data_IF_522677357810
#
_entry.id   IF_522677357810
#
_cell.length_a   1.000
_cell.length_b   1.000
_cell.length_c   1.000
_cell.angle_alpha   90.00
_cell.angle_beta   90.00
_cell.angle_gamma   90.00
#
_symmetry.space_group_name_H-M   'P 1'
#
loop_
_entity.id
_entity.type
_entity.pdbx_description
1 polymer ?
#
# COMPACT_ATOMS: atom_id res chain seq x y z
N UNK A 1 23.63 -51.51 -44.15
CA UNK A 1 24.12 -50.82 -43.19
C UNK A 1 23.74 -49.36 -43.81
N UNK A 2 22.78 -48.60 -43.48
CA UNK A 2 21.93 -47.27 -43.64
C UNK A 2 21.78 -46.91 -42.17
N UNK A 3 22.52 -45.67 -42.15
CA UNK A 3 21.99 -45.28 -40.54
C UNK A 3 21.38 -43.93 -41.11
N UNK A 4 20.16 -43.92 -40.34
CA UNK A 4 19.12 -42.84 -40.62
C UNK A 4 19.53 -41.62 -39.66
N UNK A 5 20.27 -40.82 -40.17
CA UNK A 5 20.33 -39.04 -39.32
C UNK A 5 18.99 -38.29 -38.80
N UNK A 6 18.76 -38.41 -37.36
CA UNK A 6 17.56 -38.21 -37.21
C UNK A 6 17.97 -36.61 -36.47
N UNK A 7 17.62 -35.87 -37.14
CA UNK A 7 17.95 -34.14 -36.59
C UNK A 7 16.77 -33.61 -35.60
N UNK A 8 17.50 -33.49 -34.41
CA UNK A 8 16.56 -33.06 -33.15
C UNK A 8 16.61 -31.61 -33.42
N UNK A 9 15.49 -30.91 -33.43
CA UNK A 9 15.14 -29.73 -34.15
C UNK A 9 14.94 -29.65 -32.06
N UNK A 10 15.07 -28.73 -31.64
CA UNK A 10 15.72 -28.56 -29.72
C UNK A 10 14.78 -27.03 -30.26
N UNK A 11 13.19 -27.14 -30.04
CA UNK A 11 12.52 -25.79 -30.20
C UNK A 11 13.03 -24.83 -28.97
N UNK A 12 13.42 -23.62 -28.96
CA UNK A 12 13.86 -22.79 -28.07
C UNK A 12 12.22 -22.06 -27.42
N UNK A 13 11.90 -22.84 -26.15
CA UNK A 13 10.93 -22.47 -25.85
C UNK A 13 11.50 -21.16 -25.14
N UNK A 14 11.04 -20.18 -25.40
CA UNK A 14 11.20 -18.88 -24.98
C UNK A 14 9.89 -18.59 -23.28
N UNK A 15 10.63 -19.17 -22.51
CA UNK A 15 10.26 -18.94 -21.10
C UNK A 15 10.11 -17.26 -20.79
N UNK A 16 8.89 -16.90 -20.63
CA UNK A 16 8.76 -15.26 -20.52
C UNK A 16 9.52 -15.47 -19.08
N UNK A 17 10.78 -14.68 -18.83
CA UNK A 17 10.93 -14.56 -17.38
C UNK A 17 10.35 -13.55 -17.16
N UNK A 18 9.63 -13.69 -16.20
CA UNK A 18 8.31 -13.14 -15.05
C UNK A 18 9.36 -12.37 -13.86
N UNK A 19 9.48 -11.05 -14.27
CA UNK A 19 9.98 -10.32 -12.89
C UNK A 19 9.53 -10.50 -12.25
N UNK A 20 10.65 -11.08 -11.13
CA UNK A 20 10.36 -10.87 -9.56
C UNK A 20 9.44 -10.17 -9.24
N UNK A 21 8.60 -9.85 -8.57
CA UNK A 21 7.91 -9.04 -8.32
C UNK A 21 8.46 -7.88 -7.11
N UNK A 22 8.58 -6.53 -7.07
CA UNK A 22 9.02 -5.55 -6.69
C UNK A 22 8.94 -5.43 -5.23
N UNK A 23 10.04 -5.53 -4.25
CA UNK A 23 10.41 -5.54 -3.20
C UNK A 23 10.29 -3.72 -2.29
N UNK A 24 9.49 -3.76 -1.58
CA UNK A 24 9.45 -2.58 -0.96
C UNK A 24 10.58 -2.75 0.41
N UNK A 25 11.39 -2.14 1.01
CA UNK A 25 12.39 -1.76 2.21
C UNK A 25 12.11 -0.02 2.65
N UNK A 26 12.54 -0.77 4.25
CA UNK A 26 13.24 0.59 4.42
C UNK A 26 14.89 1.20 4.81
N UNK A 27 14.78 2.20 4.83
CA UNK A 27 16.91 2.58 5.58
C UNK A 27 16.21 4.21 5.93
N UNK A 28 17.41 4.40 6.88
CA UNK A 28 17.17 5.44 7.86
C UNK A 28 18.73 5.82 7.78
N UNK A 29 19.14 6.82 7.59
CA UNK A 29 20.35 7.90 8.00
C UNK A 29 19.91 8.76 8.34
N UNK A 30 20.95 9.37 9.62
CA UNK A 30 20.56 9.86 10.91
C UNK A 30 19.09 10.53 11.12
N UNK A 31 18.93 12.02 10.52
CA UNK A 31 17.43 12.20 10.98
C UNK A 31 16.29 12.03 9.66
N UNK A 32 16.72 11.43 8.67
CA UNK A 32 16.12 11.08 7.82
C UNK A 32 15.76 9.16 7.20
N UNK A 33 14.70 9.63 7.11
CA UNK A 33 14.13 7.79 6.68
C UNK A 33 13.46 7.59 5.06
N UNK A 34 13.27 6.16 4.67
CA UNK A 34 12.59 5.79 3.65
C UNK A 34 11.97 4.71 3.69
N UNK A 35 10.71 4.58 3.55
CA UNK A 35 10.31 3.64 2.71
C UNK A 35 9.33 3.42 1.54
N UNK A 36 9.94 2.55 0.81
CA UNK A 36 9.35 2.03 -0.32
C UNK A 36 8.53 0.86 -0.34
N UNK A 37 7.01 1.14 -0.96
CA UNK A 37 6.45 -0.01 -1.10
C UNK A 37 6.47 -0.88 -2.31
N UNK A 38 5.75 -1.84 -2.64
CA UNK A 38 6.19 -3.07 -3.94
C UNK A 38 5.15 -2.92 -5.01
N UNK A 39 4.48 -1.27 -4.97
CA UNK A 39 3.96 -0.58 -5.95
C UNK A 39 5.41 0.22 -6.53
N UNK A 40 6.01 0.16 -5.86
CA UNK A 40 7.54 1.47 -6.00
C UNK A 40 6.83 2.99 -5.56
N UNK A 41 5.92 2.90 -4.66
CA UNK A 41 5.70 4.19 -4.11
C UNK A 41 6.62 4.54 -3.19
N UNK A 42 7.24 5.95 -3.00
CA UNK A 42 8.59 5.79 -2.17
C UNK A 42 7.82 6.93 -1.39
N UNK A 43 8.40 6.93 0.33
CA UNK A 43 8.00 7.73 1.56
C UNK A 43 9.25 8.58 2.00
N UNK A 44 9.72 9.22 1.98
CA UNK A 44 10.94 10.24 2.67
C UNK A 44 10.35 11.23 3.67
N UNK A 45 10.72 10.84 5.20
CA UNK A 45 10.55 11.30 6.40
C UNK A 45 11.87 12.01 6.77
N UNK A 46 11.87 13.42 6.91
CA UNK A 46 13.03 14.39 7.81
C UNK A 46 11.91 14.41 8.68
N UNK A 47 13.42 15.00 10.19
CA UNK A 47 12.81 15.57 11.68
C UNK A 47 13.50 16.08 11.38
N UNK A 48 13.26 17.53 12.48
CA UNK A 48 13.53 18.45 13.42
C UNK A 48 14.88 18.30 13.87
N UNK A 49 15.98 19.34 14.14
CA UNK A 49 17.27 18.93 14.50
C UNK A 49 17.05 18.47 16.02
N UNK A 50 15.63 19.11 16.94
CA UNK A 50 15.77 18.61 18.27
C UNK A 50 14.27 17.73 17.81
N UNK A 51 14.11 16.83 19.10
CA UNK A 51 13.07 16.04 19.05
C UNK A 51 11.97 16.65 19.34
N UNK A 52 10.48 16.40 19.45
CA UNK A 52 8.99 17.01 19.39
C UNK A 52 9.10 18.93 18.70
N UNK A 53 9.78 18.79 17.45
CA UNK A 53 9.41 20.16 16.64
C UNK A 53 8.52 19.82 15.57
N UNK A 54 9.40 19.06 14.71
CA UNK A 54 9.02 19.12 12.74
C UNK A 54 9.41 18.19 12.46
N UNK A 55 7.93 17.98 11.47
CA UNK A 55 8.63 16.43 11.04
C UNK A 55 8.46 16.87 9.51
N UNK A 56 8.70 16.09 8.00
CA UNK A 56 8.59 16.78 6.55
C UNK A 56 8.54 15.47 6.55
N UNK A 57 6.92 15.17 5.30
CA UNK A 57 7.16 13.82 4.30
C UNK A 57 6.76 14.32 3.14
N UNK A 58 7.59 13.77 2.51
CA UNK A 58 8.82 13.47 0.75
C UNK A 58 7.65 12.40 0.54
N UNK A 59 6.80 12.18 -0.21
CA UNK A 59 6.18 11.22 -1.58
C UNK A 59 6.65 11.28 -2.81
N UNK A 60 6.86 10.13 -3.29
CA UNK A 60 6.60 10.17 -5.20
C UNK A 60 6.06 8.92 -5.52
N UNK A 61 4.96 8.21 -6.16
CA UNK A 61 4.77 7.35 -6.42
C UNK A 61 5.57 7.17 -7.72
N UNK A 62 5.43 5.47 -8.03
CA UNK A 62 6.13 5.13 -9.21
C UNK A 62 5.65 5.31 -10.74
N UNK A 63 6.17 4.93 -11.31
CA UNK A 63 6.50 6.05 -13.19
C UNK A 63 6.59 7.62 -13.05
N UNK A 64 6.81 7.65 -14.95
CA UNK A 64 7.50 8.74 -15.47
C UNK A 64 6.77 10.23 -14.78
N UNK A 65 5.60 10.38 -14.77
CA UNK A 65 4.84 11.76 -14.71
C UNK A 65 5.07 11.76 -13.54
N UNK A 66 5.31 11.70 -12.13
CA UNK A 66 4.81 11.44 -10.86
C UNK A 66 5.96 12.25 -10.23
N UNK A 67 5.16 13.18 -9.81
CA UNK A 67 5.99 14.26 -8.57
C UNK A 67 6.17 13.97 -7.60
N UNK A 68 6.89 15.15 -6.82
CA UNK A 68 7.37 14.58 -5.55
C UNK A 68 6.47 15.94 -4.97
N UNK A 69 5.75 15.30 -3.25
CA UNK A 69 4.54 16.37 -2.39
C UNK A 69 5.22 16.27 -1.29
N UNK A 70 5.33 17.48 -0.79
CA UNK A 70 5.65 17.76 0.67
C UNK A 70 4.25 17.76 1.63
N UNK A 71 4.64 17.19 2.68
CA UNK A 71 3.44 17.66 3.95
C UNK A 71 4.17 17.66 4.76
N UNK A 72 3.69 18.61 5.79
CA UNK A 72 4.33 18.57 7.33
C UNK A 72 3.77 18.71 8.35
N UNK A 73 4.19 18.21 9.49
CA UNK A 73 3.45 18.01 10.66
C UNK A 73 4.15 19.01 11.91
N UNK A 74 3.70 19.10 12.71
CA UNK A 74 4.17 19.63 14.20
C UNK A 74 3.85 18.39 15.26
N UNK A 75 4.75 18.71 16.42
CA UNK A 75 4.73 18.12 17.52
C UNK A 75 3.22 18.34 18.27
N UNK A 76 2.92 17.20 18.81
CA UNK A 76 1.30 16.83 19.38
C UNK A 76 0.97 15.96 20.50
N UNK A 77 2.44 15.65 21.54
CA UNK A 77 2.54 15.22 22.34
C UNK A 77 2.06 15.54 23.45
N UNK A 78 2.02 17.20 23.66
CA UNK A 78 1.76 17.71 24.39
C UNK A 78 0.18 18.28 24.72
N UNK A 79 -0.35 19.04 23.17
CA UNK A 79 -0.99 19.66 22.86
C UNK A 79 -0.99 19.35 21.80
N UNK A 80 -2.82 19.39 21.10
CA UNK A 80 -2.94 19.36 19.42
C UNK A 80 -2.55 20.49 18.80
N UNK A 81 -2.43 20.78 17.77
CA UNK A 81 -2.43 22.09 17.08
C UNK A 81 -3.52 22.45 16.82
N UNK A 82 -3.52 23.76 17.42
CA UNK A 82 -5.11 24.52 17.43
C UNK A 82 -5.24 24.84 15.57
N UNK A 83 -6.69 24.73 15.85
CA UNK A 83 -7.43 25.03 14.27
C UNK A 83 -7.41 26.47 13.31
N UNK A 84 -6.74 27.40 13.74
CA UNK A 84 -6.64 28.37 13.28
C UNK A 84 -5.36 28.68 13.50
N UNK A 85 -4.06 27.58 13.46
CA UNK A 85 -2.61 27.60 13.19
C UNK A 85 -1.96 27.83 11.81
N UNK A 86 -1.00 28.67 11.81
CA UNK A 86 -0.87 28.75 10.49
C UNK A 86 0.52 28.28 10.36
N UNK A 87 1.46 27.98 9.67
CA UNK A 87 2.53 27.55 9.24
C UNK A 87 3.06 28.01 7.85
N UNK A 88 4.46 28.26 8.18
CA UNK A 88 5.22 28.61 6.71
C UNK A 88 6.56 28.16 6.51
N UNK A 89 7.58 28.05 5.38
CA UNK A 89 8.41 27.46 4.98
C UNK A 89 9.25 28.71 5.09
N UNK A 90 10.53 28.46 5.80
CA UNK A 90 11.79 29.94 5.67
C UNK A 90 12.72 29.13 5.04
N UNK A 91 13.54 29.70 4.27
CA UNK A 91 14.98 28.95 3.62
C UNK A 91 15.78 30.07 3.54
N UNK A 92 16.96 29.91 4.35
CA UNK A 92 18.02 30.95 4.73
C UNK A 92 17.46 32.11 5.25
N UNK A 93 16.62 32.42 6.19
CA UNK A 93 15.84 33.25 7.22
C UNK A 93 14.68 33.73 5.64
N UNK A 94 14.66 33.92 4.43
CA UNK A 94 13.70 33.97 3.81
C UNK A 94 12.32 33.18 3.64
N UNK A 95 11.33 33.77 3.75
CA UNK A 95 9.89 33.26 3.72
C UNK A 95 9.12 33.16 2.46
N UNK A 96 9.11 31.77 2.41
CA UNK A 96 8.16 31.02 1.03
C UNK A 96 6.95 30.85 1.27
N UNK A 97 6.33 31.79 2.21
CA UNK A 97 4.74 32.25 2.26
C UNK A 97 4.02 30.90 3.07
N UNK A 98 2.87 31.30 3.74
CA UNK A 98 2.16 29.94 4.41
C UNK A 98 1.82 28.48 3.81
N UNK A 99 1.68 28.17 4.50
CA UNK A 99 1.42 26.58 3.77
C UNK A 99 0.24 26.10 4.05
N UNK A 100 -0.27 25.18 3.32
CA UNK A 100 -1.92 24.98 2.90
C UNK A 100 -2.27 24.23 4.11
N UNK A 101 -3.35 24.31 5.20
CA UNK A 101 -3.75 23.19 6.02
C UNK A 101 -4.71 21.90 4.84
N UNK A 102 -4.34 20.79 4.86
CA UNK A 102 -4.88 19.63 4.42
C UNK A 102 -5.58 19.12 5.43
N UNK A 103 -5.24 19.04 6.99
CA UNK A 103 -6.24 18.49 8.22
C UNK A 103 -5.78 19.27 9.15
N UNK A 104 -6.64 19.31 10.48
CA UNK A 104 -6.08 19.60 12.32
C UNK A 104 -4.79 19.40 12.02
N UNK A 105 -4.11 18.83 11.76
CA UNK A 105 -2.27 18.39 12.12
C UNK A 105 -1.44 18.52 10.89
N UNK A 106 -1.59 18.63 9.70
CA UNK A 106 -1.17 18.50 8.42
C UNK A 106 -1.02 19.71 7.29
N UNK A 107 0.37 20.23 7.03
CA UNK A 107 0.19 21.12 6.31
C UNK A 107 0.80 20.99 4.79
N UNK A 108 0.42 21.31 3.82
CA UNK A 108 0.75 20.33 2.74
C UNK A 108 2.10 21.67 1.63
N UNK A 109 2.77 21.61 1.19
CA UNK A 109 3.60 23.15 0.47
C UNK A 109 3.32 22.81 -1.25
N UNK A 110 3.20 24.16 -1.33
CA UNK A 110 2.76 23.86 -2.91
C UNK A 110 4.34 23.47 -3.76
N UNK A 111 3.80 23.77 -4.85
CA UNK A 111 5.21 22.95 -6.39
C UNK A 111 6.17 23.81 -5.84
N UNK A 112 5.96 25.23 -5.64
CA UNK A 112 7.25 26.17 -5.61
C UNK A 112 7.60 25.55 -4.34
N UNK A 113 7.22 25.66 -3.23
CA UNK A 113 7.82 25.64 -1.98
C UNK A 113 8.53 24.27 -1.80
N UNK A 114 7.32 23.05 -2.51
CA UNK A 114 8.42 21.84 -2.83
C UNK A 114 9.82 21.75 -3.49
N UNK A 115 9.42 22.48 -4.56
CA UNK A 115 10.79 22.60 -5.35
C UNK A 115 12.08 23.49 -4.44
N UNK A 116 11.70 24.38 -3.71
CA UNK A 116 12.44 25.04 -2.95
C UNK A 116 13.40 24.59 -1.71
N UNK A 117 12.33 23.82 -1.30
CA UNK A 117 12.72 22.87 0.18
C UNK A 117 13.72 21.65 -0.64
N UNK A 118 13.46 21.47 -1.86
CA UNK A 118 14.50 19.77 -2.04
C UNK A 118 15.51 21.06 -2.61
N UNK A 119 16.15 21.96 -3.14
CA UNK A 119 16.89 22.69 -3.32
C UNK A 119 17.64 22.53 -2.38
N UNK A 120 17.03 23.20 -1.10
CA UNK A 120 17.52 23.28 0.44
C UNK A 120 18.34 22.42 0.60
N UNK A 121 17.29 21.23 1.03
CA UNK A 121 18.11 20.00 1.25
C UNK A 121 19.09 19.43 0.65
N UNK A 122 19.01 19.69 -0.86
CA UNK A 122 20.47 19.02 -1.78
C UNK A 122 21.67 19.77 -1.50
N UNK A 123 21.35 21.58 -1.11
CA UNK A 123 22.79 22.14 -0.79
C UNK A 123 22.59 22.31 0.45
N UNK A 124 22.19 21.44 1.53
CA UNK A 124 22.76 22.13 2.81
C UNK A 124 21.71 23.58 3.72
N UNK A 125 21.30 23.82 3.04
CA UNK A 125 21.06 25.05 3.28
C UNK A 125 20.26 24.86 4.49
N UNK A 126 19.69 26.28 5.56
CA UNK A 126 19.20 26.10 6.36
C UNK A 126 17.37 26.35 6.51
N UNK A 127 16.81 25.06 6.78
CA UNK A 127 15.29 25.55 6.77
C UNK A 127 14.64 25.45 7.89
N UNK A 128 13.99 26.22 7.57
CA UNK A 128 12.52 26.19 9.43
C UNK A 128 11.76 26.65 8.88
N UNK A 129 10.47 25.72 9.61
CA UNK A 129 9.31 25.85 9.43
C UNK A 129 8.86 26.71 10.86
N UNK A 130 8.03 27.68 10.02
CA UNK A 130 7.02 28.39 11.69
C UNK A 130 5.80 27.49 11.41
N UNK A 131 5.36 27.79 13.04
CA UNK A 131 3.79 27.53 13.83
C UNK A 131 3.68 28.31 14.37
N UNK A 132 2.54 29.17 14.22
CA UNK A 132 2.34 30.57 14.88
C UNK A 132 3.30 31.54 15.09
N UNK A 133 4.37 31.26 14.21
CA UNK A 133 5.75 32.32 15.01
C UNK A 133 6.39 31.70 15.05
N UNK A 134 6.37 30.48 15.94
CA UNK A 134 7.23 29.83 16.47
C UNK A 134 8.38 29.21 15.21
N UNK A 135 9.78 29.01 15.60
CA UNK A 135 10.76 28.49 14.46
C UNK A 135 11.26 27.44 15.08
N UNK A 136 10.87 26.28 14.16
CA UNK A 136 11.40 25.21 13.87
C UNK A 136 12.22 24.42 13.17
N UNK A 137 13.73 24.08 13.28
CA UNK A 137 14.15 23.77 12.63
C UNK A 137 14.42 22.42 12.26
N UNK A 138 14.33 22.19 10.31
CA UNK A 138 14.12 20.71 9.96
C UNK A 138 15.71 20.38 9.96
N UNK A 139 16.35 19.00 10.63
CA UNK A 139 17.96 18.78 10.51
C UNK A 139 17.67 18.70 8.68
N UNK A 140 19.10 19.07 8.14
CA UNK A 140 19.54 18.37 6.84
C UNK A 140 19.70 17.06 6.89
N UNK A 141 20.40 16.64 7.92
CA UNK A 141 21.43 15.66 8.42
C UNK A 141 20.84 13.96 7.84
N UNK A 142 21.56 13.44 6.69
CA UNK A 142 21.08 12.36 6.24
C UNK A 142 20.26 12.32 4.86
N UNK A 143 20.00 13.42 4.10
CA UNK A 143 18.38 13.78 3.75
C UNK A 143 18.96 13.47 1.86
N UNK A 144 20.90 13.57 1.78
CA UNK A 144 21.15 13.46 0.57
C UNK A 144 21.09 12.08 0.66
N UNK A 145 21.41 11.56 1.40
CA UNK A 145 21.52 9.81 1.47
C UNK A 145 20.05 9.10 1.08
N UNK A 146 19.24 9.49 1.75
CA UNK A 146 17.99 8.66 1.80
C UNK A 146 17.12 9.51 0.77
N UNK A 147 17.54 10.45 -0.05
CA UNK A 147 16.86 11.37 -1.66
C UNK A 147 17.75 10.18 -2.69
N UNK A 148 19.01 10.45 -2.89
CA UNK A 148 19.75 9.34 -3.70
C UNK A 148 19.28 7.62 -3.63
N UNK A 149 18.72 6.86 -2.17
CA UNK A 149 18.54 5.82 -2.55
C UNK A 149 17.16 5.70 -2.90
N UNK A 150 15.91 6.81 -2.70
CA UNK A 150 14.49 7.20 -3.25
C UNK A 150 14.65 7.20 -4.72
N UNK A 151 15.44 8.00 -5.71
CA UNK A 151 15.84 7.90 -6.66
C UNK A 151 16.25 6.57 -7.52
N UNK A 152 17.73 6.09 -6.92
CA UNK A 152 18.08 4.75 -6.76
C UNK A 152 17.33 3.70 -7.31
N UNK A 153 16.61 3.66 -6.42
CA UNK A 153 15.08 2.45 -6.28
C UNK A 153 14.14 3.09 -7.60
N UNK A 154 13.35 3.73 -7.52
CA UNK A 154 12.92 4.33 -8.59
C UNK A 154 13.51 4.73 -10.15
N UNK A 155 14.73 4.23 -10.02
CA UNK A 155 15.88 4.33 -11.21
C UNK A 155 16.12 5.75 -12.06
N UNK A 156 15.22 6.94 -10.89
CA UNK A 156 15.59 8.35 -11.37
C UNK A 156 16.98 8.80 -11.70
N UNK A 157 18.13 8.34 -11.02
CA UNK A 157 19.43 8.92 -10.69
C UNK A 157 19.63 9.32 -12.07
N UNK A 158 20.11 10.90 -12.44
CA UNK A 158 20.87 11.01 -13.37
C UNK A 158 19.47 11.54 -14.86
N UNK A 159 17.83 11.70 -14.47
CA UNK A 159 16.66 11.84 -15.06
C UNK A 159 16.47 13.39 -14.78
N UNK A 160 15.97 14.30 -15.73
CA UNK A 160 15.79 15.66 -15.70
C UNK A 160 14.94 15.83 -14.16
N UNK A 161 14.01 15.02 -13.99
CA UNK A 161 13.35 15.05 -12.42
C UNK A 161 14.05 14.06 -11.02
N UNK A 162 15.24 13.97 -11.36
CA UNK A 162 15.96 13.03 -9.97
C UNK A 162 15.67 14.47 -9.11
N UNK A 163 16.06 13.97 -7.81
CA UNK A 163 15.85 14.57 -6.32
C UNK A 163 17.34 15.43 -6.36
N UNK A 164 18.15 14.28 -7.01
CA UNK A 164 19.51 15.17 -6.17
C UNK A 164 20.73 15.31 -7.91
N UNK A 165 20.90 14.31 -8.39
CA UNK A 165 21.71 14.19 -9.38
C UNK A 165 20.89 14.42 -10.92
N UNK A 166 20.42 15.49 -11.25
CA UNK A 166 19.57 16.06 -12.72
C UNK A 166 20.38 15.74 -13.56
N UNK A 167 20.01 15.44 -14.26
CA UNK A 167 20.69 14.97 -15.89
C UNK A 167 19.94 14.94 -17.15
N UNK A 168 20.32 14.29 -18.27
CA UNK A 168 19.47 14.22 -19.76
C UNK A 168 19.47 12.84 -20.01
N UNK A 169 19.51 12.26 -19.06
CA UNK A 169 18.82 10.56 -19.26
C UNK A 169 17.17 10.99 -19.35
N UNK A 170 16.79 9.92 -20.00
CA UNK A 170 15.14 10.03 -20.77
C UNK A 170 14.61 9.01 -19.57
N UNK A 171 13.13 8.89 -19.72
CA UNK A 171 12.40 8.64 -19.03
C UNK A 171 12.22 7.09 -18.88
N UNK A 172 12.63 6.33 -20.13
CA UNK A 172 12.14 5.10 -20.44
C UNK A 172 13.11 4.31 -19.53
N UNK A 173 13.83 4.42 -18.40
CA UNK A 173 14.49 3.66 -17.95
C UNK A 173 13.80 3.56 -15.84
N UNK A 174 13.07 4.63 -15.90
CA UNK A 174 12.06 4.75 -14.84
C UNK A 174 11.02 3.80 -14.54
N UNK A 175 10.88 3.25 -12.94
CA UNK A 175 10.90 2.28 -12.65
C UNK A 175 9.11 2.67 -12.93
N UNK A 176 8.42 1.48 -13.87
CA UNK A 176 6.98 1.77 -13.64
C UNK A 176 6.54 1.47 -12.56
N UNK A 177 4.97 2.14 -12.37
CA UNK A 177 4.31 2.03 -11.42
C UNK A 177 3.79 -0.03 -11.13
N UNK A 178 3.97 -0.51 -10.42
CA UNK A 178 3.31 -1.94 -10.17
C UNK A 178 2.20 -1.88 -9.32
N UNK A 179 1.42 -2.50 -10.00
CA UNK A 179 -0.38 -2.70 -9.45
C UNK A 179 -0.01 -3.38 -8.22
N UNK A 180 -0.59 -3.00 -6.92
CA UNK A 180 -0.65 -4.11 -5.76
C UNK A 180 -1.49 -5.25 -5.95
N UNK A 181 -0.68 -6.43 -5.41
CA UNK A 181 -1.38 -7.30 -5.44
C UNK A 181 -2.99 -7.49 -4.36
N UNK A 182 -4.22 -7.94 -5.16
CA UNK A 182 -5.42 -8.27 -5.29
C UNK A 182 -5.82 -9.48 -3.87
N UNK A 183 -6.06 -9.06 -2.80
CA UNK A 183 -6.58 -10.22 -2.01
C UNK A 183 -8.17 -10.11 -2.22
N UNK A 184 -8.87 -10.91 -2.48
CA UNK A 184 -9.90 -11.38 -2.78
C UNK A 184 -11.34 -11.73 -1.21
N UNK A 185 -10.86 -10.56 -0.46
CA UNK A 185 -11.74 -11.14 0.88
C UNK A 185 -12.80 -11.99 1.33
N UNK A 186 -12.55 -12.72 1.65
CA UNK A 186 -13.93 -14.08 2.09
C UNK A 186 -14.90 -13.66 2.72
N UNK A 187 -16.22 -14.03 2.73
CA UNK A 187 -16.74 -13.90 3.88
C UNK A 187 -16.96 -13.80 5.04
N UNK A 188 -17.14 -13.08 5.47
CA UNK A 188 -16.60 -13.73 7.95
C UNK A 188 -17.66 -13.34 8.28
N UNK A 189 -18.00 -14.45 9.51
CA UNK A 189 -18.91 -13.66 11.00
C UNK A 189 -18.59 -12.59 11.21
N UNK A 190 -19.41 -11.16 11.49
CA UNK A 190 -19.09 -10.16 12.06
C UNK A 190 -19.45 -10.14 13.18
N UNK A 191 -18.58 -9.35 13.92
CA UNK A 191 -18.70 -9.45 14.99
C UNK A 191 -18.62 -10.21 16.23
N UNK A 192 -18.38 -11.36 15.48
CA UNK A 192 -18.18 -13.07 16.33
C UNK A 192 -17.46 -12.72 17.57
N UNK A 193 -18.01 -13.45 18.83
CA UNK A 193 -17.26 -13.41 20.41
C UNK A 193 -16.38 -14.29 20.60
N UNK A 194 -15.19 -14.40 20.84
CA UNK A 194 -14.42 -15.85 21.69
C UNK A 194 -15.11 -16.62 22.36
N UNK A 195 -15.16 -17.56 22.00
CA UNK A 195 -16.25 -18.19 23.29
C UNK A 195 -15.16 -19.52 24.07
N UNK A 196 -15.26 -19.84 25.06
CA UNK A 196 -15.00 -21.05 25.66
C UNK A 196 -14.94 -22.42 24.68
N UNK A 197 -13.71 -23.38 24.70
CA UNK A 197 -13.97 -24.56 24.21
C UNK A 197 -14.90 -25.53 24.49
N UNK A 198 -15.57 -26.39 23.76
CA UNK A 198 -16.49 -27.33 24.44
C UNK A 198 -16.15 -28.45 24.49
N UNK A 199 -16.75 -29.39 25.19
CA UNK A 199 -16.35 -30.82 25.82
C UNK A 199 -15.50 -31.40 24.64
N UNK A 200 -16.13 -31.64 23.44
CA UNK A 200 -15.84 -32.18 21.92
C UNK A 200 -14.96 -31.68 21.34
N UNK A 201 -14.58 -30.18 21.55
CA UNK A 201 -13.15 -29.05 20.84
C UNK A 201 -12.12 -29.31 22.19
N UNK A 202 -12.52 -29.51 23.16
CA UNK A 202 -11.13 -29.79 24.15
C UNK A 202 -10.17 -31.11 24.13
N UNK A 203 -11.24 -31.86 24.14
CA UNK A 203 -11.09 -33.47 23.68
C UNK A 203 -9.66 -33.31 22.32
N UNK A 204 -10.30 -32.97 21.17
CA UNK A 204 -9.58 -32.90 19.76
C UNK A 204 -8.46 -31.68 20.28
N UNK A 205 -8.78 -30.39 20.60
CA UNK A 205 -7.71 -29.68 20.04
C UNK A 205 -6.55 -29.78 21.18
N UNK A 206 -7.04 -29.99 22.86
CA UNK A 206 -6.13 -29.28 23.46
C UNK A 206 -4.61 -30.59 23.61
N UNK A 207 -4.81 -31.58 22.91
CA UNK A 207 -3.90 -32.49 23.11
C UNK A 207 -2.31 -31.90 22.01
N UNK A 208 -3.14 -31.21 21.09
CA UNK A 208 -2.15 -30.71 19.90
C UNK A 208 -1.91 -29.40 20.19
N UNK A 209 -2.57 -28.35 21.04
CA UNK A 209 -2.84 -27.14 20.89
C UNK A 209 -1.59 -26.84 21.93
N UNK A 210 -1.69 -27.74 23.00
CA UNK A 210 -0.83 -27.41 24.88
C UNK A 210 0.61 -27.87 24.15
N UNK A 211 0.96 -29.12 23.96
CA UNK A 211 2.12 -29.11 23.47
C UNK A 211 2.89 -27.87 22.57
N UNK A 212 2.29 -27.33 21.45
CA UNK A 212 2.67 -26.40 20.72
C UNK A 212 3.10 -24.67 21.71
N UNK A 213 1.76 -24.44 22.80
CA UNK A 213 1.81 -23.77 23.66
C UNK A 213 3.26 -23.67 24.33
N UNK A 214 3.22 -24.72 24.89
CA UNK A 214 3.75 -24.95 25.87
C UNK A 214 5.56 -24.88 25.25
N UNK A 215 6.01 -24.97 24.05
CA UNK A 215 7.20 -24.57 23.69
C UNK A 215 7.49 -23.33 23.01
N UNK A 216 6.34 -22.67 22.29
CA UNK A 216 6.40 -21.30 21.60
C UNK A 216 6.07 -20.32 22.40
N UNK A 217 5.33 -20.17 23.77
CA UNK A 217 4.53 -19.45 24.39
C UNK A 217 5.33 -18.98 25.79
N UNK A 218 5.70 -17.89 26.06
CA UNK A 218 6.55 -18.11 27.28
C UNK A 218 5.60 -17.66 28.51
N UNK A 219 4.56 -16.96 28.09
CA UNK A 219 3.03 -17.29 29.36
C UNK A 219 2.34 -17.93 29.73
N UNK A 220 1.97 -18.91 29.07
CA UNK A 220 1.16 -20.00 28.64
C UNK A 220 0.98 -20.58 30.17
N UNK A 221 1.91 -20.87 30.53
CA UNK A 221 2.12 -21.47 31.59
C UNK A 221 2.61 -20.63 32.87
N UNK A 222 2.98 -19.15 32.43
CA UNK A 222 3.03 -18.25 34.19
C UNK A 222 2.17 -17.71 34.71
N UNK A 223 1.88 -18.35 36.34
CA UNK A 223 1.17 -17.84 37.07
C UNK A 223 0.93 -17.21 37.17
N UNK A 224 1.69 -15.97 37.20
CA UNK A 224 1.21 -14.30 37.50
C UNK A 224 -0.09 -13.96 36.64
N UNK A 225 -0.08 -14.69 35.80
CA UNK A 225 -1.72 -13.84 34.74
C UNK A 225 -2.62 -14.85 35.30
N UNK A 226 -3.77 -14.13 35.46
CA UNK A 226 -4.78 -14.86 35.68
C UNK A 226 -5.36 -16.34 34.90
N UNK A 227 -5.57 -17.17 35.31
CA UNK A 227 -5.94 -18.47 34.89
C UNK A 227 -7.38 -18.26 33.48
N UNK A 228 -7.92 -17.05 34.07
CA UNK A 228 -8.95 -16.74 33.01
C UNK A 228 -8.72 -16.22 31.76
N UNK A 229 -7.05 -15.29 31.27
CA UNK A 229 -6.30 -14.72 30.48
C UNK A 229 -6.06 -16.58 29.62
N UNK A 230 -5.17 -17.17 30.48
CA UNK A 230 -4.75 -18.21 29.98
C UNK A 230 -5.73 -19.21 29.60
N UNK A 231 -6.88 -19.04 28.64
CA UNK A 231 -7.77 -19.86 28.05
C UNK A 231 -7.67 -19.84 26.94
N UNK A 232 -7.56 -20.83 26.16
CA UNK A 232 -7.75 -21.23 24.46
C UNK A 232 -9.34 -20.86 24.48
N UNK A 233 -9.40 -20.23 23.82
CA UNK A 233 -11.14 -19.77 22.94
C UNK A 233 -10.83 -20.11 21.59
N UNK A 234 -12.13 -20.15 20.83
CA UNK A 234 -12.56 -20.01 19.46
C UNK A 234 -13.35 -18.92 19.18
N UNK A 235 -13.35 -18.28 18.20
CA UNK A 235 -13.97 -17.27 17.55
C UNK A 235 -14.55 -17.36 16.24
N UNK A 236 -15.66 -17.85 15.89
CA UNK A 236 -16.20 -18.30 14.13
C UNK A 236 -15.61 -17.63 13.55
N UNK A 237 -15.27 -17.53 12.51
CA UNK A 237 -14.59 -16.78 11.29
C UNK A 237 -15.51 -17.16 10.25
N UNK A 238 -16.07 -18.43 9.64
CA UNK A 238 -17.05 -18.35 9.01
C UNK A 238 -18.13 -19.74 8.84
N UNK A 239 -18.46 -20.47 7.75
CA UNK A 239 -19.54 -21.25 8.13
C UNK A 239 -18.61 -22.64 8.35
N UNK A 240 -17.52 -22.65 7.79
CA UNK A 240 -16.51 -23.63 8.23
C UNK A 240 -15.18 -23.76 8.87
N UNK A 241 -14.54 -22.89 9.05
CA UNK A 241 -13.84 -22.07 10.06
C UNK A 241 -13.81 -21.37 11.16
N UNK A 242 -13.11 -21.89 12.27
CA UNK A 242 -12.64 -21.05 13.41
C UNK A 242 -11.61 -20.59 13.59
N UNK A 243 -11.30 -19.91 14.55
CA UNK A 243 -9.98 -19.28 14.84
C UNK A 243 -9.78 -19.52 16.45
N UNK A 244 -8.93 -20.62 16.58
CA UNK A 244 -8.71 -21.24 18.08
C UNK A 244 -7.69 -19.62 18.59
N UNK A 245 -7.63 -19.33 19.58
CA UNK A 245 -6.66 -18.43 20.44
C UNK A 245 -6.18 -18.61 21.67
N UNK A 246 -4.92 -18.02 21.99
CA UNK A 246 -4.33 -18.39 23.50
C UNK A 246 -3.38 -17.08 23.66
N UNK A 247 -3.07 -16.60 24.75
CA UNK A 247 -2.59 -15.52 24.88
C UNK A 247 -1.09 -16.72 24.90
N UNK A 248 -0.18 -15.58 23.93
CA UNK A 248 1.28 -16.48 23.95
C UNK A 248 2.27 -16.08 24.86
N UNK A 249 2.32 -14.74 25.01
CA UNK A 249 3.25 -13.76 25.60
C UNK A 249 2.58 -12.88 25.66
N UNK A 250 3.03 -11.31 26.92
CA UNK A 250 2.34 -10.40 27.57
C UNK A 250 3.91 -9.36 27.84
N UNK A 251 4.09 -8.34 27.32
CA UNK A 251 5.02 -7.41 27.63
C UNK A 251 4.44 -6.07 28.17
N UNK A 252 5.01 -4.99 28.31
CA UNK A 252 4.53 -3.79 29.21
C UNK A 252 3.64 -3.20 28.34
N UNK A 253 3.93 -3.23 26.60
CA UNK A 253 2.91 -2.46 26.14
C UNK A 253 2.29 -3.14 24.80
N UNK A 254 2.29 -4.58 25.04
CA UNK A 254 2.18 -5.36 23.70
C UNK A 254 1.90 -6.98 24.47
N UNK A 255 0.78 -7.36 23.95
CA UNK A 255 0.15 -8.96 24.40
C UNK A 255 0.35 -9.46 22.89
N UNK A 256 0.71 -10.49 23.04
CA UNK A 256 0.74 -11.51 21.27
C UNK A 256 0.45 -12.89 21.95
N UNK A 257 -0.67 -13.30 20.95
CA UNK A 257 -1.85 -14.09 20.87
C UNK A 257 -1.24 -15.23 19.99
N UNK A 258 -1.03 -16.46 20.06
CA UNK A 258 -1.21 -17.46 18.89
C UNK A 258 -2.53 -17.97 18.57
N UNK A 259 -2.47 -17.79 17.28
CA UNK A 259 -3.78 -18.37 16.43
C UNK A 259 -3.54 -19.70 15.94
N UNK A 260 -4.44 -20.47 15.73
CA UNK A 260 -4.49 -21.57 14.60
C UNK A 260 -6.16 -21.15 14.10
N UNK A 261 -6.01 -21.81 12.38
CA UNK A 261 -6.77 -21.62 11.46
C UNK A 261 -7.57 -23.15 12.05
N UNK A 262 -9.07 -23.24 12.40
CA UNK A 262 -9.72 -24.58 12.24
C UNK A 262 -10.43 -24.74 11.85
N UNK A 263 -10.87 -25.80 10.74
CA UNK A 263 -11.51 -26.61 9.84
C UNK A 263 -12.67 -26.99 11.27
N UNK A 264 -14.06 -26.68 11.04
CA UNK A 264 -15.09 -27.31 11.89
C UNK A 264 -15.48 -28.76 11.90
N UNK A 265 -15.15 -29.14 10.62
CA UNK A 265 -15.20 -30.65 10.00
C UNK A 265 -14.01 -31.55 10.69
N UNK A 266 -12.66 -30.70 10.85
CA UNK A 266 -11.96 -31.20 11.46
C UNK A 266 -10.71 -30.94 12.49
N UNK A 267 -11.21 -30.90 13.66
CA UNK A 267 -10.59 -30.76 14.95
C UNK A 267 -9.39 -31.04 15.19
N UNK A 268 -9.17 -32.34 14.43
CA UNK A 268 -8.01 -32.66 14.86
C UNK A 268 -6.73 -31.94 13.48
N UNK A 269 -6.82 -30.68 13.20
CA UNK A 269 -5.98 -30.62 12.72
C UNK A 269 -5.63 -29.33 12.53
N UNK A 270 -6.03 -28.29 13.58
CA UNK A 270 -5.44 -27.15 13.57
C UNK A 270 -4.34 -26.25 12.95
N UNK A 271 -4.36 -25.57 11.87
CA UNK A 271 -3.11 -25.08 11.22
C UNK A 271 -2.40 -23.91 12.09
N UNK A 272 -1.15 -23.46 12.55
CA UNK A 272 -0.96 -22.71 13.29
C UNK A 272 -0.73 -21.47 12.69
N UNK A 273 -1.19 -19.86 13.00
CA UNK A 273 -0.93 -19.34 11.52
C UNK A 273 0.18 -18.09 12.28
N UNK A 274 0.07 -18.15 13.61
CA UNK A 274 1.07 -17.12 13.97
C UNK A 274 1.09 -17.54 15.52
N UNK A 275 2.20 -16.77 16.18
CA UNK A 275 2.04 -16.67 17.47
C UNK A 275 2.79 -15.35 18.24
N UNK A 276 2.04 -14.50 17.24
CA UNK A 276 2.74 -12.86 17.55
C UNK A 276 1.75 -12.14 17.12
N UNK A 277 0.40 -12.31 17.26
CA UNK A 277 -0.66 -11.81 16.82
C UNK A 277 -0.84 -10.63 18.13
N UNK A 278 -1.28 -9.16 17.49
CA UNK A 278 -1.98 -8.34 18.76
C UNK A 278 -3.47 -8.59 18.52
N UNK A 279 -4.29 -8.55 17.96
CA UNK A 279 -5.42 -8.65 17.81
C UNK A 279 -6.09 -9.61 16.64
N UNK A 280 -7.11 -10.17 16.65
CA UNK A 280 -8.27 -10.41 15.37
C UNK A 280 -9.57 -9.84 15.59
N UNK A 281 -10.08 -9.35 14.26
CA UNK A 281 -11.44 -8.91 13.60
C UNK A 281 -11.76 -9.12 12.59
N UNK A 282 -13.43 -9.37 12.38
CA UNK A 282 -13.43 -9.91 11.30
C UNK A 282 -12.49 -10.01 10.17
N UNK A 283 -11.86 -10.81 10.33
CA UNK A 283 -11.53 -11.54 8.92
C UNK A 283 -9.41 -10.93 8.84
N UNK A 284 -9.70 -9.67 9.77
CA UNK A 284 -8.51 -9.11 9.64
C UNK A 284 -7.60 -9.85 11.13
N UNK A 285 -6.24 -10.21 10.82
CA UNK A 285 -5.16 -10.12 11.61
C UNK A 285 -4.37 -9.06 11.74
N UNK A 286 -4.05 -8.27 12.87
CA UNK A 286 -3.42 -6.97 13.17
C UNK A 286 -2.20 -8.02 14.10
N UNK A 287 -0.94 -6.99 13.47
CA UNK A 287 0.44 -7.17 14.23
C UNK A 287 0.94 -5.97 14.52
N UNK A 288 0.85 -5.74 15.60
CA UNK A 288 1.35 -4.40 16.43
C UNK A 288 2.24 -4.36 17.52
N UNK A 289 3.27 -3.91 17.09
CA UNK A 289 4.08 -4.20 18.06
C UNK A 289 5.08 -2.66 18.31
N UNK A 290 4.63 -2.16 19.70
CA UNK A 290 4.98 -0.58 20.21
C UNK A 290 6.47 -1.19 20.94
N UNK A 291 6.94 0.08 20.95
CA UNK A 291 8.67 -0.23 21.66
C UNK A 291 8.40 0.40 22.90
N UNK A 292 9.37 1.11 23.65
CA UNK A 292 9.22 1.08 24.81
C UNK A 292 8.75 2.83 25.70
N UNK A 293 7.48 3.12 25.05
CA UNK A 293 6.75 3.89 25.62
C UNK A 293 5.33 4.69 24.65
N UNK A 294 4.21 5.79 25.49
CA UNK A 294 3.64 5.85 24.74
C UNK A 294 3.73 7.06 23.30
N UNK A 295 4.97 7.28 23.03
CA UNK A 295 5.81 8.38 21.97
C UNK A 295 6.47 7.12 21.12
N UNK A 296 6.69 6.00 21.42
CA UNK A 296 7.37 4.79 20.56
C UNK A 296 6.97 4.73 19.53
N UNK A 297 7.92 4.44 18.68
CA UNK A 297 7.54 3.66 17.03
C UNK A 297 7.03 2.21 17.46
N UNK A 298 5.46 2.14 16.22
CA UNK A 298 5.10 1.21 15.93
C UNK A 298 5.60 0.22 14.53
N UNK A 299 5.81 -0.79 14.95
CA UNK A 299 5.67 -1.50 13.50
C UNK A 299 4.39 -2.36 13.08
N UNK A 300 3.46 -2.23 12.17
CA UNK A 300 2.65 -2.45 12.15
C UNK A 300 2.16 -4.16 10.88
N UNK A 301 1.44 -4.84 11.07
CA UNK A 301 0.74 -5.70 9.75
C UNK A 301 -0.45 -6.00 9.72
N UNK A 302 -1.34 -6.19 8.84
CA UNK A 302 -2.36 -6.59 8.60
C UNK A 302 -2.07 -8.28 7.51
N UNK A 303 -3.39 -9.17 8.04
CA UNK A 303 -3.54 -10.03 7.07
C UNK A 303 -4.88 -10.41 6.87
N UNK A 304 -5.43 -10.46 5.79
CA UNK A 304 -6.83 -10.57 5.51
C UNK A 304 -7.24 -11.83 5.14
N UNK A 305 -7.72 -12.52 5.64
CA UNK A 305 -8.78 -14.21 5.57
C UNK A 305 -9.41 -14.02 4.06
N UNK A 306 -8.89 -14.72 2.64
CA UNK A 306 -9.24 -15.09 1.91
C UNK A 306 -10.04 -16.26 1.51
N UNK A 307 -10.21 -16.74 2.55
CA UNK A 307 -11.03 -18.23 2.41
C UNK A 307 -10.23 -19.12 2.32
N UNK A 308 -8.93 -19.44 2.39
CA UNK A 308 -7.92 -20.57 2.78
C UNK A 308 -7.06 -20.18 4.05
N UNK A 309 -6.89 -18.58 3.91
CA UNK A 309 -5.54 -18.20 4.47
C UNK A 309 -5.97 -16.84 4.96
N UNK A 310 -5.19 -16.90 5.99
CA UNK A 310 -4.60 -15.17 6.07
C UNK A 310 -3.60 -14.59 5.83
N UNK A 311 -3.97 -13.60 4.52
CA UNK A 311 -2.46 -13.16 3.49
C UNK A 311 -2.39 -11.73 3.73
N UNK A 312 -0.98 -11.04 3.96
CA UNK A 312 -0.52 -10.00 4.18
C UNK A 312 -1.33 -9.11 3.77
N UNK A 313 -1.74 -7.71 4.02
CA UNK A 313 -2.54 -7.00 3.04
C UNK A 313 -1.60 -5.64 3.69
N UNK A 314 -0.98 -5.34 4.51
CA UNK A 314 -0.32 -3.89 4.44
C UNK A 314 0.92 -4.41 5.82
N UNK A 315 2.42 -4.15 5.37
CA UNK A 315 3.41 -3.77 6.28
C UNK A 315 4.20 -2.42 6.14
N UNK A 316 3.88 -1.77 7.39
CA UNK A 316 4.42 -0.30 7.82
C UNK A 316 5.39 -0.70 9.08
N UNK A 317 5.93 1.02 9.42
CA UNK A 317 6.43 1.42 10.58
C UNK A 317 5.88 2.55 10.74
N UNK A 318 5.81 3.31 11.77
CA UNK A 318 5.81 4.66 12.10
C UNK A 318 6.73 5.76 12.58
N UNK A 319 7.73 5.36 11.31
CA UNK A 319 9.18 6.22 11.38
C UNK A 319 10.00 6.11 12.76
N UNK A 320 11.02 6.76 12.44
CA UNK A 320 11.59 6.75 13.86
C UNK A 320 11.12 7.81 15.22
N UNK A 321 9.95 8.01 15.26
CA UNK A 321 9.21 8.68 16.13
C UNK A 321 9.44 9.69 17.25
N UNK A 322 10.19 10.42 16.54
CA UNK A 322 10.81 11.64 17.26
C UNK A 322 9.89 12.70 18.07
N UNK A 323 8.79 11.95 18.70
CA UNK A 323 8.41 12.64 19.83
C UNK A 323 7.13 13.47 19.10
N UNK A 324 6.72 13.50 17.99
CA UNK A 324 6.02 14.68 17.44
C UNK A 324 4.56 13.73 17.38
N UNK A 325 4.22 12.85 17.05
CA UNK A 325 2.21 12.11 17.76
C UNK A 325 2.87 10.69 18.55
N UNK A 326 1.94 10.42 19.11
CA UNK A 326 1.73 9.18 19.99
C UNK A 326 1.59 7.94 19.24
N UNK A 327 2.41 6.86 18.77
CA UNK A 327 2.13 5.79 17.86
C UNK A 327 2.87 6.27 16.57
N UNK A 328 3.86 7.20 16.69
CA UNK A 328 4.50 7.35 15.55
C UNK A 328 4.07 8.55 14.55
N UNK A 329 5.12 9.37 13.72
CA UNK A 329 4.71 10.57 13.00
C UNK A 329 3.67 10.10 11.27
N UNK A 330 3.96 9.01 10.74
CA UNK A 330 4.13 8.93 9.63
C UNK A 330 3.57 7.47 9.02
N UNK A 331 2.49 6.72 8.74
CA UNK A 331 2.08 5.57 7.87
C UNK A 331 3.28 5.62 7.03
N UNK A 332 4.42 4.73 7.08
CA UNK A 332 5.51 4.45 6.14
C UNK A 332 5.76 2.66 5.61
N UNK A 333 4.53 2.40 4.54
CA UNK A 333 4.71 1.06 4.24
C UNK A 333 5.62 0.56 3.31
N UNK A 334 5.94 -0.59 3.43
CA UNK A 334 6.67 -1.30 2.98
C UNK A 334 6.56 -2.33 2.33
N UNK A 335 5.05 -2.73 2.34
CA UNK A 335 4.19 -3.43 1.37
C UNK A 335 2.43 -2.96 1.37
N UNK A 336 2.17 -2.96 0.44
CA UNK A 336 0.62 -2.85 0.33
C UNK A 336 -0.23 -4.04 -0.58
N UNK A 337 -1.44 -4.03 -0.20
CA UNK A 337 -2.40 -5.16 -1.47
C UNK A 337 -3.95 -4.24 -1.10
N UNK A 338 -4.60 -4.58 -2.45
CA UNK A 338 -5.80 -3.37 -2.88
C UNK A 338 -6.95 -5.30 -2.05
N UNK A 339 -7.38 -4.80 -1.09
CA UNK A 339 -8.33 -5.66 -0.77
C UNK A 339 -9.72 -5.67 -1.03
N UNK A 340 -10.03 -6.55 -2.14
CA UNK A 340 -11.80 -6.53 -2.33
C UNK A 340 -12.92 -7.13 -1.93
N UNK A 341 -13.68 -6.98 -1.41
CA UNK A 341 -14.72 -8.02 -0.72
C UNK A 341 -15.02 -8.87 -1.98
N UNK A 342 -15.47 -9.99 -1.27
CA UNK A 342 -15.77 -11.30 -2.77
C UNK A 342 -16.87 -10.85 -3.39
N UNK A 343 -17.92 -10.23 -2.20
CA UNK A 343 -19.25 -9.72 -2.74
C UNK A 343 -19.05 -8.81 -3.45
N UNK A 344 -18.45 -7.96 -3.77
CA UNK A 344 -17.78 -6.69 -4.69
C UNK A 344 -17.62 -7.11 -5.61
N UNK A 345 -16.65 -8.26 -5.96
CA UNK A 345 -15.85 -8.62 -7.34
C UNK A 345 -16.95 -9.86 -7.69
N UNK A 346 -17.81 -9.68 -7.32
CA UNK A 346 -18.90 -11.05 -7.65
C UNK A 346 -19.71 -9.88 -8.37
N UNK A 347 -20.38 -9.32 -7.98
CA UNK A 347 -21.37 -8.11 -8.64
C UNK A 347 -20.67 -7.49 -9.85
N UNK A 348 -19.30 -6.91 -9.83
CA UNK A 348 -18.56 -6.26 -10.74
C UNK A 348 -18.59 -7.00 -11.73
N UNK A 349 -18.18 -8.81 -11.87
CA UNK A 349 -18.24 -9.60 -12.49
C UNK A 349 -19.68 -10.05 -13.26
N UNK A 350 -20.83 -10.19 -12.22
CA UNK A 350 -22.15 -9.60 -12.72
C UNK A 350 -22.12 -8.65 -14.00
N UNK A 351 -22.06 -7.39 -13.41
CA UNK A 351 -22.24 -6.29 -14.39
C UNK A 351 -21.72 -6.67 -15.27
N UNK A 352 -20.48 -6.83 -15.49
CA UNK A 352 -19.41 -6.91 -16.72
C UNK A 352 -20.07 -8.35 -18.15
N UNK A 353 -20.66 -9.10 -17.08
CA UNK A 353 -21.25 -10.39 -17.76
C UNK A 353 -22.87 -9.44 -18.29
N UNK A 354 -23.27 -8.77 -17.67
CA UNK A 354 -24.94 -8.36 -18.06
C UNK A 354 -24.36 -6.98 -19.11
N UNK A 355 -23.19 -6.57 -18.83
CA UNK A 355 -22.91 -5.59 -20.13
C UNK A 355 -22.52 -6.20 -21.42
N UNK A 356 -21.56 -7.57 -21.35
CA UNK A 356 -21.25 -8.27 -22.42
C UNK A 356 -22.43 -8.72 -23.35
N UNK A 357 -23.11 -9.23 -22.33
CA UNK A 357 -24.51 -9.73 -22.90
C UNK A 357 -25.70 -8.70 -23.88
N UNK A 358 -25.57 -7.26 -23.28
CA UNK A 358 -26.11 -6.44 -23.73
C UNK A 358 -25.72 -6.15 -24.99
N UNK A 359 -24.66 -6.15 -24.91
CA UNK A 359 -23.41 -5.71 -26.18
C UNK A 359 -23.75 -6.75 -27.28
N UNK A 360 -23.88 -8.21 -26.88
CA UNK A 360 -24.02 -9.33 -28.05
C UNK A 360 -25.83 -9.65 -28.48
N UNK A 361 -26.51 -9.15 -27.88
CA UNK A 361 -28.19 -8.99 -28.10
C UNK A 361 -28.00 -7.79 -28.99
N UNK A 362 -27.27 -6.39 -28.91
CA UNK A 362 -27.46 -5.81 -29.66
C UNK A 362 -26.56 -5.82 -30.69
N UNK A 363 -25.54 -6.47 -30.94
CA UNK A 363 -24.88 -6.88 -32.51
C UNK A 363 -26.24 -8.02 -32.72
N UNK A 364 -26.35 -8.49 -32.50
CA UNK A 364 -27.27 -9.19 -33.48
C UNK A 364 -28.59 -8.69 -34.42
N UNK A 365 -29.35 -8.11 -33.36
CA UNK A 365 -30.22 -6.79 -33.68
C UNK A 365 -29.57 -6.10 -34.74
N UNK A 366 -28.40 -5.08 -34.69
CA UNK A 366 -28.02 -4.30 -35.36
C UNK A 366 -26.20 -4.43 -35.33
N UNK A 367 -26.16 -4.74 -36.64
CA UNK A 367 -24.42 -5.17 -37.83
C UNK A 367 -23.79 -3.77 -37.18
N UNK A 368 -24.15 -2.68 -37.03
CA UNK A 368 -23.46 -1.50 -37.07
C UNK A 368 -23.44 -1.27 -35.34
N UNK A 369 -24.23 -1.83 -34.38
CA UNK A 369 -23.71 -1.80 -33.09
C UNK A 369 -23.98 -0.46 -32.33
N UNK A 370 -24.75 0.00 -32.60
CA UNK A 370 -25.45 1.63 -32.08
C UNK A 370 -25.27 1.49 -30.41
N UNK A 371 -24.26 2.06 -30.17
CA UNK A 371 -23.26 1.41 -28.75
C UNK A 371 -24.50 2.43 -27.97
N UNK A 372 -25.00 3.43 -27.97
CA UNK A 372 -25.36 4.35 -27.04
C UNK A 372 -26.94 3.94 -26.55
N UNK A 373 -27.67 3.14 -27.51
CA UNK A 373 -28.38 2.17 -27.35
C UNK A 373 -28.28 1.06 -26.13
N UNK A 374 -26.92 0.33 -26.33
CA UNK A 374 -26.32 -0.09 -25.03
C UNK A 374 -25.79 0.70 -24.11
N UNK A 375 -25.45 1.50 -23.71
CA UNK A 375 -25.57 3.03 -22.58
C UNK A 375 -26.59 3.15 -21.91
N UNK A 376 -27.56 3.37 -23.23
CA UNK A 376 -29.27 3.61 -22.43
C UNK A 376 -29.83 2.60 -21.27
N UNK A 377 -29.14 0.92 -21.47
CA UNK A 377 -29.59 0.29 -20.76
C UNK A 377 -28.82 0.54 -19.73
N UNK A 378 -27.92 1.05 -18.76
CA UNK A 378 -27.29 1.32 -18.23
C UNK A 378 -26.58 2.45 -17.36
N UNK A 379 -28.16 3.20 -17.15
CA UNK A 379 -27.56 4.30 -16.65
C UNK A 379 -26.74 4.51 -15.45
N UNK A 380 -26.01 5.24 -15.74
CA UNK A 380 -24.49 5.69 -14.98
C UNK A 380 -25.52 6.65 -13.80
N UNK A 381 -25.16 5.75 -12.23
CA UNK A 381 -26.17 6.75 -11.04
C UNK A 381 -24.73 6.80 -10.31
N UNK A 382 -24.32 8.22 -9.81
CA UNK A 382 -23.69 8.30 -8.54
C UNK A 382 -22.68 9.35 -9.24
N UNK A 383 -21.35 9.33 -8.71
CA UNK A 383 -20.45 11.14 -9.24
C UNK A 383 -20.00 10.45 -10.71
N UNK A 384 -19.87 10.68 -12.27
CA UNK A 384 -20.49 10.71 -12.65
C UNK A 384 -18.77 11.44 -13.34
N UNK A 385 -17.27 10.70 -13.40
CA UNK A 385 -16.18 11.94 -13.72
C UNK A 385 -16.54 12.06 -14.96
N UNK A 386 -16.39 13.00 -15.86
CA UNK A 386 -16.02 13.60 -16.90
C UNK A 386 -14.87 13.26 -17.38
N UNK A 387 -14.33 12.99 -17.98
CA UNK A 387 -13.15 12.76 -18.67
C UNK A 387 -12.94 12.91 -20.28
N UNK A 388 -11.96 13.80 -20.26
CA UNK A 388 -12.18 13.86 -21.96
C UNK A 388 -10.85 13.22 -22.46
N UNK A 389 -11.17 12.01 -23.22
CA UNK A 389 -10.33 11.33 -24.26
C UNK A 389 -9.77 12.39 -25.02
N UNK A 390 -8.73 13.55 -25.00
CA UNK A 390 -7.54 14.00 -25.69
C UNK A 390 -6.85 13.15 -26.77
N UNK A 391 -7.36 12.69 -27.77
CA UNK A 391 -6.07 11.64 -28.56
C UNK A 391 -5.32 12.91 -28.94
N UNK A 392 -4.29 12.26 -28.63
CA UNK A 392 -2.47 13.05 -28.93
C UNK A 392 -2.92 13.73 -30.10
N UNK A 393 -3.54 15.03 -30.49
CA UNK A 393 -3.68 15.39 -31.84
C UNK A 393 -4.93 16.20 -32.26
N UNK A 394 -5.34 17.45 -31.89
CA UNK A 394 -6.66 17.77 -32.20
C UNK A 394 -6.62 18.82 -33.38
N UNK A 395 -6.06 17.68 -34.41
CA UNK A 395 -5.70 17.92 -35.89
C UNK A 395 -7.04 16.94 -36.43
N UNK A 396 -8.04 17.37 -37.01
CA UNK A 396 -9.00 16.55 -38.11
C UNK A 396 -8.87 15.75 -38.60
N UNK A 397 -9.57 14.43 -38.81
CA UNK A 397 -9.53 13.61 -39.88
C UNK A 397 -8.98 13.88 -40.82
N UNK A 398 -7.42 13.39 -40.79
CA UNK A 398 -6.80 13.08 -41.62
C UNK A 398 -7.46 12.14 -43.13
N UNK A 399 -7.57 12.87 -43.59
CA UNK A 399 -8.06 12.40 -45.72
C UNK A 399 -6.45 11.98 -46.25
N UNK A 400 -5.24 12.28 -45.50
CA UNK A 400 -4.03 11.95 -46.15
C UNK A 400 -3.93 10.22 -45.67
N UNK A 401 -3.10 9.53 -46.08
CA UNK A 401 -2.86 8.12 -45.65
C UNK A 401 -1.00 8.33 -44.71
N UNK A 402 -1.57 7.80 -43.54
CA UNK A 402 -0.45 8.28 -42.57
C UNK A 402 0.94 7.22 -42.75
N UNK A 403 0.92 6.49 -43.46
CA UNK A 403 1.68 5.85 -44.21
C UNK A 403 1.90 4.91 -45.31
N UNK A 404 2.88 5.08 -45.79
CA UNK A 404 2.97 4.44 -47.36
C UNK A 404 3.16 3.32 -47.42
N UNK A 405 3.14 2.40 -46.25
CA UNK A 405 3.12 1.05 -46.29
C UNK A 405 1.75 0.18 -45.57
N UNK A 406 0.60 1.08 -45.60
CA UNK A 406 -0.95 1.36 -45.60
C UNK A 406 -1.69 0.22 -46.50
N UNK A 407 -1.18 -0.18 -47.87
CA UNK A 407 -1.62 -0.04 -48.74
C UNK A 407 -2.82 1.12 -49.27
N UNK A 408 -3.31 1.14 -50.19
CA UNK A 408 -4.27 2.05 -50.67
C UNK A 408 -6.20 1.61 -50.14
N UNK A 409 -6.05 0.48 -50.63
CA UNK A 409 -7.42 -0.38 -50.09
C UNK A 409 -7.51 -0.56 -48.91
N UNK A 410 -6.59 -0.68 -48.09
CA UNK A 410 -6.95 -0.71 -46.23
C UNK A 410 -7.07 0.58 -45.98
N UNK A 411 -6.64 2.03 -46.27
CA UNK A 411 -7.06 3.32 -46.48
C UNK A 411 -8.29 3.51 -46.59
N UNK A 412 -8.72 3.18 -48.08
CA UNK A 412 -10.07 3.57 -47.97
C UNK A 412 -11.10 2.77 -46.97
N UNK A 413 -11.19 1.13 -47.41
CA UNK A 413 -11.68 0.47 -46.08
C UNK A 413 -11.83 1.28 -44.45
N UNK A 414 -10.80 1.85 -44.56
CA UNK A 414 -10.94 2.84 -42.93
C UNK A 414 -11.45 3.94 -43.28
N UNK A 415 -11.46 4.37 -44.41
CA UNK A 415 -11.64 6.54 -44.67
C UNK A 415 -13.04 6.10 -44.50
N UNK A 416 -14.03 4.96 -45.30
CA UNK A 416 -15.05 4.84 -45.39
C UNK A 416 -16.03 3.94 -43.84
N UNK A 417 -15.10 3.86 -42.66
CA UNK A 417 -15.92 3.91 -41.29
C UNK A 417 -16.08 5.43 -40.86
N UNK A 418 -15.30 5.91 -41.55
CA UNK A 418 -15.42 7.46 -40.62
C UNK A 418 -16.23 8.12 -41.28
N UNK A 419 -17.04 8.42 -42.33
CA UNK A 419 -18.28 8.79 -42.56
C UNK A 419 -19.52 8.41 -42.51
#
# INVERSE_FOLDING_TARGET
MRAFFWAAWLGLCSTPLLAAPLQGFSFAQKDWELACDNTGACRAAGYGVRMGEVSVLLTRNAGSEQHLTATVTFAQIEHDIPADSTASLLIDDRDFGALDALDDSHFRLDSDQTTALLQALTNQRKIEFTLNGQHLPLSSAGSREVLGKMDAFQRRTGTADALLDKGDAGDDAILPATPAPEIIAAPVLHNAQPVPLSMLQRQKLLPILTPLLNQRCDDWQNQAIPAADRQITLTALDKTHSLAQALCWRAPYNDGYALWLVDNAQLSKPRLLTTEASSYADGAIVFLHKERGMADCVTGETRVWDGKTFTPSLKYSTGMCREITPGGTWMLPTFVSQVIPRQQKEADNLALRTLYNAVLKAQKSDPELSLNKVAEQFPLTGHITDFTLTYADDTLITTSKPSPDISDDEWQAFSALLD
#
